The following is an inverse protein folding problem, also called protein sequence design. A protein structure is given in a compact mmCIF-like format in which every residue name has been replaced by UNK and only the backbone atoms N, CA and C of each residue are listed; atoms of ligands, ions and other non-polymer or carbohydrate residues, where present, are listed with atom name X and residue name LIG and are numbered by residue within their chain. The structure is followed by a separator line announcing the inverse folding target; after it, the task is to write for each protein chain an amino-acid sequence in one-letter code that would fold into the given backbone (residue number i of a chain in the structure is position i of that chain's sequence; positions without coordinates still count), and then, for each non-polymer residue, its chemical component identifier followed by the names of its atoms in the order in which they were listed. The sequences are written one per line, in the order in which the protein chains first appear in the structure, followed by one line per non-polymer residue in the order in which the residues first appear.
data_IF_652604009285
#
_entry.id   IF_652604009285
#
_cell.length_a   1.000
_cell.length_b   1.000
_cell.length_c   1.000
_cell.angle_alpha   90.00
_cell.angle_beta   90.00
_cell.angle_gamma   90.00
#
_symmetry.space_group_name_H-M   'P 1'
#
loop_
_entity.id
_entity.type
_entity.pdbx_description
1 polymer ?
#
# COMPACT_ATOMS: atom_id res chain seq x y z
N UNK A 1 -10.88 -30.11 31.43
CA UNK A 1 -12.09 -29.33 30.99
C UNK A 1 -11.63 -27.63 31.68
N UNK A 2 -11.36 -26.52 30.93
CA UNK A 2 -10.90 -25.89 31.15
C UNK A 2 -12.01 -24.09 30.48
N UNK A 3 -12.81 -23.88 30.80
CA UNK A 3 -13.51 -22.13 30.62
C UNK A 3 -13.66 -22.08 28.96
N UNK A 4 -14.85 -22.45 28.89
CA UNK A 4 -15.08 -22.04 27.48
C UNK A 4 -16.51 -21.17 27.70
N UNK A 5 -16.66 -20.64 28.76
CA UNK A 5 -17.36 -19.63 29.13
C UNK A 5 -17.24 -18.44 30.03
N UNK A 6 -16.07 -17.59 28.81
CA UNK A 6 -16.03 -16.34 28.99
C UNK A 6 -16.93 -15.31 28.07
N UNK A 7 -17.15 -14.62 28.74
CA UNK A 7 -18.04 -13.58 27.57
C UNK A 7 -17.28 -13.20 26.41
N UNK A 8 -17.53 -13.51 25.46
CA UNK A 8 -16.28 -12.65 24.08
C UNK A 8 -16.81 -11.11 24.53
N UNK A 9 -15.83 -10.67 24.73
CA UNK A 9 -15.73 -9.41 24.81
C UNK A 9 -15.93 -8.73 22.97
N UNK A 10 -17.53 -7.79 23.01
CA UNK A 10 -17.57 -7.49 22.20
C UNK A 10 -16.85 -6.15 21.22
N UNK A 11 -15.82 -6.36 19.92
CA UNK A 11 -14.75 -5.53 19.65
C UNK A 11 -15.16 -4.66 19.40
N UNK A 12 -14.83 -3.49 19.99
CA UNK A 12 -14.83 -2.28 19.58
C UNK A 12 -14.44 -1.51 18.37
N UNK A 13 -13.59 -2.57 17.77
CA UNK A 13 -13.05 -1.92 16.16
C UNK A 13 -14.53 -2.74 15.56
N UNK A 14 -15.03 -1.43 14.77
CA UNK A 14 -16.41 -1.58 13.73
C UNK A 14 -16.03 -2.99 12.47
N UNK A 15 -16.49 -3.16 11.74
CA UNK A 15 -16.35 -3.77 10.10
C UNK A 15 -15.55 -2.70 9.68
N UNK A 16 -16.01 -1.27 9.58
CA UNK A 16 -15.82 -0.22 8.71
C UNK A 16 -14.39 0.19 8.73
N UNK A 17 -13.89 -0.28 10.17
CA UNK A 17 -12.37 0.22 10.62
C UNK A 17 -11.59 -0.94 10.54
N UNK A 18 -12.06 -1.98 10.27
CA UNK A 18 -10.77 -3.47 10.04
C UNK A 18 -10.78 -3.28 8.67
N UNK A 19 -11.66 -3.12 7.62
CA UNK A 19 -11.52 -2.70 6.32
C UNK A 19 -10.64 -1.48 5.84
N UNK A 20 -10.92 -0.44 6.71
CA UNK A 20 -9.55 1.12 6.50
C UNK A 20 -8.78 1.02 7.14
N UNK A 21 -8.53 -0.14 7.72
CA UNK A 21 -6.82 -0.90 8.14
C UNK A 21 -6.07 -1.66 7.78
N UNK A 22 -6.89 -2.75 7.13
CA UNK A 22 -6.59 -3.56 5.76
C UNK A 22 -5.47 -2.78 4.57
N UNK A 23 -6.79 -1.53 4.22
CA UNK A 23 -6.42 -1.29 2.77
C UNK A 23 -5.11 -0.09 3.17
N UNK A 24 -5.35 0.74 4.56
CA UNK A 24 -4.03 1.44 4.98
C UNK A 24 -2.52 0.77 4.68
N UNK A 25 -3.06 -0.53 5.83
CA UNK A 25 -1.55 -1.50 5.90
C UNK A 25 -1.12 -2.22 4.27
N UNK A 26 -1.80 -2.39 3.39
CA UNK A 26 -1.88 -2.88 1.98
C UNK A 26 -0.95 -1.29 1.14
N UNK A 27 -1.42 -0.12 1.65
CA UNK A 27 -1.02 0.96 0.97
C UNK A 27 0.89 0.79 1.45
N UNK A 28 0.84 1.31 2.87
CA UNK A 28 2.24 1.17 3.38
C UNK A 28 3.03 0.23 3.32
N UNK A 29 2.76 -1.01 3.16
CA UNK A 29 3.31 -2.28 2.60
C UNK A 29 4.08 -2.09 1.15
N UNK A 30 3.15 -1.48 0.38
CA UNK A 30 3.32 -0.92 -1.14
C UNK A 30 4.62 -0.09 -1.36
N UNK A 31 4.36 1.09 -0.34
CA UNK A 31 5.63 2.23 -0.27
C UNK A 31 6.94 1.83 0.28
N UNK A 32 6.74 1.24 0.80
CA UNK A 32 7.79 0.15 1.57
C UNK A 32 8.45 -0.88 0.68
N UNK A 33 8.09 -1.32 -0.04
CA UNK A 33 8.50 -1.99 -1.28
C UNK A 33 9.09 -1.02 -2.60
N UNK A 34 8.09 -0.16 -3.10
CA UNK A 34 8.77 0.60 -3.74
C UNK A 34 9.95 1.37 -3.17
N UNK A 35 10.16 2.05 -2.01
CA UNK A 35 11.42 2.46 -1.22
C UNK A 35 12.49 1.06 -1.53
N UNK A 36 12.12 -0.03 -1.02
CA UNK A 36 13.19 -1.02 -1.24
C UNK A 36 13.66 -1.44 -2.95
N UNK A 37 13.01 -0.87 -3.30
CA UNK A 37 13.29 -1.06 -4.98
C UNK A 37 14.48 0.04 -5.59
N UNK A 38 13.59 1.17 -5.34
CA UNK A 38 14.47 2.28 -5.14
C UNK A 38 16.06 2.65 -4.79
N UNK A 39 16.12 2.05 -3.92
CA UNK A 39 17.12 1.86 -3.18
C UNK A 39 18.42 0.86 -4.16
N UNK A 40 17.65 -0.39 -4.49
CA UNK A 40 18.04 -1.75 -4.95
C UNK A 40 18.83 -1.19 -6.33
N UNK A 41 18.22 -0.06 -6.76
CA UNK A 41 18.26 0.42 -8.49
C UNK A 41 19.18 1.33 -8.39
N UNK A 42 19.72 1.95 -7.49
CA UNK A 42 20.83 3.32 -7.14
C UNK A 42 21.90 2.59 -7.26
N UNK A 43 22.04 0.91 -6.47
CA UNK A 43 23.09 0.45 -6.45
C UNK A 43 23.35 -0.36 -7.43
N UNK A 44 22.45 -0.60 -8.33
CA UNK A 44 22.56 -1.67 -9.74
C UNK A 44 22.93 -0.91 -10.55
N UNK A 45 22.65 1.21 -10.44
CA UNK A 45 23.39 1.85 -11.17
C UNK A 45 24.57 1.82 -11.09
N UNK A 46 25.62 2.26 -9.88
CA UNK A 46 26.50 2.14 -9.62
C UNK A 46 27.52 0.91 -10.11
N UNK A 47 27.04 -0.50 -10.01
CA UNK A 47 27.70 -1.28 -10.46
C UNK A 47 27.69 -1.81 -12.08
N UNK A 48 26.72 -0.71 -12.62
CA UNK A 48 26.60 -1.40 -14.42
C UNK A 48 27.68 -0.63 -14.85
N UNK A 49 28.08 0.75 -13.92
CA UNK A 49 28.89 1.70 -14.87
C UNK A 49 30.29 1.21 -14.46
N UNK A 50 30.39 0.30 -13.23
CA UNK A 50 31.62 -0.58 -13.15
C UNK A 50 32.12 -1.57 -13.87
N UNK A 51 30.71 -2.63 -14.29
CA UNK A 51 31.31 -3.59 -14.86
C UNK A 51 31.12 -2.80 -16.77
N UNK A 52 31.02 -1.72 -17.08
CA UNK A 52 31.52 -1.08 -18.46
C UNK A 52 32.98 -1.03 -18.42
N UNK A 53 33.19 -0.21 -16.96
CA UNK A 53 34.80 0.38 -16.92
C UNK A 53 35.25 -1.31 -17.26
N UNK A 54 35.42 -2.01 -16.86
CA UNK A 54 35.82 -3.70 -16.33
C UNK A 54 35.73 -4.10 -17.77
N UNK A 55 35.00 -3.81 -19.20
CA UNK A 55 34.72 -4.19 -20.04
C UNK A 55 34.16 -5.72 -19.87
N UNK A 56 33.19 -5.52 -19.29
CA UNK A 56 32.25 -6.59 -19.33
C UNK A 56 31.12 -6.42 -19.67
N UNK A 57 30.52 -6.16 -20.72
CA UNK A 57 29.35 -5.45 -21.52
C UNK A 57 28.50 -6.28 -21.21
N UNK A 58 28.66 -7.22 -21.82
CA UNK A 58 27.10 -8.66 -21.46
C UNK A 58 26.05 -8.61 -20.01
N UNK A 59 27.42 -8.49 -18.92
CA UNK A 59 26.85 -8.58 -17.49
C UNK A 59 26.22 -6.96 -17.22
N UNK A 60 26.97 -6.10 -18.03
CA UNK A 60 26.14 -4.59 -17.87
C UNK A 60 24.56 -4.80 -18.89
N UNK A 61 24.95 -5.34 -20.09
CA UNK A 61 23.64 -5.45 -20.73
C UNK A 61 22.10 -5.91 -19.66
N UNK A 62 22.75 -7.42 -19.33
CA UNK A 62 22.07 -7.76 -18.03
C UNK A 62 21.40 -7.11 -17.09
N UNK A 63 22.11 -6.72 -16.48
CA UNK A 63 21.70 -5.62 -15.43
C UNK A 63 20.46 -4.22 -16.02
N UNK A 64 21.25 -4.00 -16.58
CA UNK A 64 19.87 -3.22 -17.77
C UNK A 64 19.24 -3.43 -18.32
N UNK A 65 18.77 -4.62 -18.69
CA UNK A 65 17.56 -5.32 -18.97
C UNK A 65 16.91 -5.57 -17.50
N UNK A 66 17.07 -6.22 -16.70
CA UNK A 66 16.75 -6.22 -14.91
C UNK A 66 16.30 -4.76 -14.66
N UNK A 67 17.03 -3.85 -14.72
CA UNK A 67 16.87 -2.45 -14.33
C UNK A 67 15.36 -1.73 -15.01
N UNK A 68 15.21 -1.95 -16.33
CA UNK A 68 14.10 -1.78 -17.20
C UNK A 68 12.85 -2.50 -16.83
N UNK A 69 13.22 -3.62 -16.25
CA UNK A 69 11.99 -4.35 -16.15
C UNK A 69 11.35 -4.20 -14.42
N UNK A 70 12.48 -3.90 -13.81
CA UNK A 70 12.11 -3.01 -12.42
C UNK A 70 11.33 -1.42 -12.46
N UNK A 71 11.64 -0.89 -13.31
CA UNK A 71 11.08 0.56 -13.27
C UNK A 71 9.49 0.14 -13.86
N UNK A 72 9.32 -0.83 -15.03
CA UNK A 72 8.18 -1.28 -15.77
C UNK A 72 7.08 -1.39 -14.19
N UNK A 73 7.55 -2.57 -13.15
CA UNK A 73 6.74 -2.57 -11.77
C UNK A 73 6.77 -1.30 -11.07
N UNK A 74 7.48 -0.86 -10.94
CA UNK A 74 7.42 0.59 -9.81
C UNK A 74 5.96 1.24 -10.79
N UNK A 75 6.12 1.54 -12.09
CA UNK A 75 5.17 2.05 -12.58
C UNK A 75 3.77 1.71 -12.42
N UNK A 76 3.63 -0.06 -12.26
CA UNK A 76 2.64 -0.47 -12.12
C UNK A 76 2.22 -0.35 -10.61
N UNK A 77 3.18 -0.38 -9.42
CA UNK A 77 3.05 -0.47 -8.62
C UNK A 77 2.00 0.78 -8.00
N UNK A 78 2.36 1.83 -8.99
CA UNK A 78 2.48 3.58 -8.62
C UNK A 78 0.64 3.75 -8.92
N UNK A 79 0.54 3.05 -9.45
CA UNK A 79 -0.91 2.97 -10.42
C UNK A 79 -1.85 2.22 -9.05
N UNK A 80 -1.32 1.22 -8.97
CA UNK A 80 -2.19 0.17 -7.56
C UNK A 80 -1.98 1.24 -6.74
N UNK A 81 -0.96 2.19 -6.13
CA UNK A 81 -0.97 2.57 -4.98
C UNK A 81 -2.08 4.14 -5.21
N UNK A 82 -2.62 4.45 -6.42
CA UNK A 82 -3.28 5.57 -6.56
C UNK A 82 -4.96 4.97 -6.55
N UNK A 83 -4.77 3.89 -6.82
CA UNK A 83 -6.34 3.12 -6.52
C UNK A 83 -6.71 2.83 -5.15
N UNK A 84 -5.28 2.34 -4.16
CA UNK A 84 -5.50 2.31 -2.54
C UNK A 84 -5.97 3.52 -2.14
N UNK A 85 -5.47 4.65 -2.65
CA UNK A 85 -5.19 5.83 -2.32
C UNK A 85 -7.15 6.60 -2.21
N UNK A 86 -7.39 6.24 -3.26
CA UNK A 86 -9.00 6.46 -3.66
C UNK A 86 -10.32 5.84 -2.59
N UNK A 87 -9.77 4.29 -3.13
CA UNK A 87 -10.41 3.33 -2.04
C UNK A 87 -10.52 4.44 -0.50
N UNK A 88 -9.73 4.39 0.03
CA UNK A 88 -9.22 5.13 1.23
C UNK A 88 -10.37 6.48 0.93
N UNK A 89 -10.13 7.14 0.16
CA UNK A 89 -10.64 7.91 0.21
C UNK A 89 -12.51 7.76 0.65
N UNK A 90 -12.64 6.78 -0.97
CA UNK A 90 -14.40 6.67 -0.64
C UNK A 90 -14.58 6.42 0.45
N UNK A 91 -14.13 5.63 1.13
CA UNK A 91 -14.17 5.02 2.70
C UNK A 91 -14.43 5.61 3.76
N UNK A 92 -13.97 6.76 3.46
CA UNK A 92 -13.64 8.15 4.64
C UNK A 92 -14.87 8.95 4.59
N UNK A 93 -15.33 9.00 2.80
CA UNK A 93 -16.59 9.74 2.34
C UNK A 93 -17.44 9.23 3.29
N UNK A 94 -17.85 8.29 3.00
CA UNK A 94 -18.72 7.20 2.94
C UNK A 94 -19.45 6.91 5.03
N UNK A 95 -18.45 7.22 5.90
CA UNK A 95 -18.20 7.17 7.19
C UNK A 95 -18.86 8.78 7.29
N UNK A 96 -18.35 9.75 6.87
CA UNK A 96 -19.02 11.44 6.83
C UNK A 96 -20.44 11.63 6.20
N UNK A 97 -20.80 10.58 5.19
CA UNK A 97 -21.95 10.41 4.25
C UNK A 97 -22.99 10.06 5.76
N UNK A 98 -22.55 8.83 6.49
CA UNK A 98 -23.62 8.51 7.41
C UNK A 98 -23.61 8.93 8.60
N UNK A 99 -22.74 9.64 8.95
CA UNK A 99 -22.67 10.75 10.25
C UNK A 99 -23.75 11.83 10.20
N UNK A 100 -23.71 12.34 8.71
CA UNK A 100 -24.65 13.64 8.33
C UNK A 100 -25.54 13.31 8.00
N UNK A 101 -26.49 12.15 7.47
CA UNK A 101 -27.63 11.34 7.76
C UNK A 101 -28.24 11.53 9.51
N UNK A 102 -27.39 10.57 10.12
CA UNK A 102 -27.84 10.31 11.46
C UNK A 102 -28.17 11.61 11.98
N UNK A 103 -27.15 12.75 11.70
CA UNK A 103 -26.90 14.41 11.97
C UNK A 103 -28.74 15.18 12.09
N UNK A 104 -29.30 14.46 10.30
CA UNK A 104 -30.12 15.00 9.93
C UNK A 104 -31.82 14.27 10.92
N UNK A 105 -31.52 13.03 10.90
CA UNK A 105 -32.56 12.79 11.81
C UNK A 105 -32.68 13.05 13.13
N UNK A 106 -31.64 13.12 14.05
CA UNK A 106 -31.72 13.93 14.72
C UNK A 106 -32.26 15.35 15.14
N UNK A 107 -31.86 15.60 13.90
CA UNK A 107 -32.56 16.99 13.94
C UNK A 107 -33.79 17.26 13.45
N UNK A 108 -35.04 16.24 13.20
CA UNK A 108 -35.71 16.08 12.27
C UNK A 108 -36.89 15.39 13.64
N UNK A 109 -35.92 14.55 14.71
CA UNK A 109 -37.13 14.01 15.49
C UNK A 109 -37.23 14.95 17.25
N UNK A 110 -36.07 15.98 16.89
CA UNK A 110 -36.27 17.35 18.07
C UNK A 110 -37.04 18.47 17.56
#
# INVERSE_FOLDING_TARGET
MGNIFGKKKVSKVTNHDKAVLQVKNQRDKLRQYQLRIEKKLQGERVLAKQLITDGKKERAKLLLRKKRFQEQLLEKTDGQLENLERMIHDLEFSQVELQVLDGLKVGNEA
#
